data_IF_708413216469
#
_entry.id   IF_708413216469
#
_cell.length_a   1.000
_cell.length_b   1.000
_cell.length_c   1.000
_cell.angle_alpha   90.00
_cell.angle_beta   90.00
_cell.angle_gamma   90.00
#
_symmetry.space_group_name_H-M   'P 1'
#
loop_
_entity.id
_entity.type
_entity.pdbx_description
1 polymer ?
#
# COMPACT_ATOMS: atom_id res chain seq x y z
N UNK A 1 -12.19 30.50 4.87
CA UNK A 1 -13.23 30.14 4.33
C UNK A 1 -14.38 31.27 3.95
N UNK A 2 -14.53 31.79 3.06
CA UNK A 2 -15.77 32.51 2.82
C UNK A 2 -16.92 31.65 2.08
N UNK A 3 -17.09 30.75 2.37
CA UNK A 3 -17.47 29.46 1.64
C UNK A 3 -18.77 28.52 2.34
N UNK A 4 -19.96 27.82 1.89
CA UNK A 4 -20.58 27.19 2.28
C UNK A 4 -19.77 26.15 2.76
N UNK A 5 -20.49 25.12 3.81
CA UNK A 5 -20.10 23.89 4.26
C UNK A 5 -21.11 23.17 4.34
N UNK A 6 -21.09 21.87 3.82
CA UNK A 6 -22.25 20.76 3.45
C UNK A 6 -21.53 19.95 4.21
N UNK A 7 -22.73 19.14 4.87
CA UNK A 7 -22.38 18.14 5.91
C UNK A 7 -23.53 16.77 5.98
N UNK A 8 -23.28 15.68 5.50
CA UNK A 8 -23.97 14.34 5.59
C UNK A 8 -23.44 13.63 6.40
N UNK A 9 -24.38 13.09 7.10
CA UNK A 9 -23.93 12.00 7.88
C UNK A 9 -24.86 10.84 7.86
N UNK A 10 -24.40 9.83 7.96
CA UNK A 10 -25.55 8.50 7.77
C UNK A 10 -25.93 7.99 9.22
N UNK A 11 -24.90 7.88 9.99
CA UNK A 11 -25.39 7.46 11.29
C UNK A 11 -25.18 8.60 12.10
N UNK A 12 -25.29 8.01 13.84
CA UNK A 12 -24.83 8.61 14.53
C UNK A 12 -23.65 9.86 14.38
N UNK A 13 -23.92 11.38 14.74
CA UNK A 13 -23.17 11.95 15.15
C UNK A 13 -22.55 12.28 16.62
N UNK A 14 -21.96 11.63 17.65
CA UNK A 14 -21.80 11.87 18.89
C UNK A 14 -20.43 12.95 19.18
N UNK A 15 -20.94 13.81 20.02
CA UNK A 15 -19.73 14.94 20.81
C UNK A 15 -19.72 14.87 21.93
N UNK A 16 -18.58 15.31 22.66
CA UNK A 16 -18.40 15.22 23.94
C UNK A 16 -17.84 16.41 24.22
N UNK A 17 -18.27 17.15 24.62
CA UNK A 17 -17.27 19.40 25.20
C UNK A 17 -17.18 18.85 26.52
N UNK A 18 -15.89 18.93 26.96
CA UNK A 18 -15.66 19.01 28.74
C UNK A 18 -15.38 20.17 29.41
N UNK A 19 -15.33 21.26 28.11
CA UNK A 19 -15.50 22.16 28.72
C UNK A 19 -16.79 23.39 28.18
N UNK A 20 -16.96 24.53 27.54
CA UNK A 20 -17.38 25.75 27.29
C UNK A 20 -17.86 25.11 25.82
N UNK A 21 -19.21 24.93 25.47
CA UNK A 21 -19.40 25.26 23.88
C UNK A 21 -19.91 26.34 23.50
N UNK A 22 -19.85 26.82 22.49
CA UNK A 22 -20.15 28.50 22.14
C UNK A 22 -20.87 28.35 20.96
N UNK A 23 -22.11 28.93 20.53
CA UNK A 23 -22.48 28.68 19.12
C UNK A 23 -23.22 29.95 18.29
N UNK A 24 -22.55 31.02 18.00
CA UNK A 24 -22.95 32.38 16.99
C UNK A 24 -23.62 31.86 15.64
N UNK A 25 -24.53 32.23 15.61
CA UNK A 25 -25.33 31.98 14.33
C UNK A 25 -25.55 33.93 13.96
N UNK A 26 -24.89 34.11 13.30
CA UNK A 26 -24.83 35.66 12.33
C UNK A 26 -26.50 35.97 12.13
N UNK A 27 -27.37 35.00 10.98
CA UNK A 27 -28.49 34.94 10.88
C UNK A 27 -29.81 33.97 11.65
N UNK A 28 -29.62 33.09 10.76
CA UNK A 28 -31.26 32.07 10.67
C UNK A 28 -30.81 30.30 11.55
N UNK A 29 -30.89 29.91 12.89
CA UNK A 29 -30.61 28.71 12.88
C UNK A 29 -32.05 27.70 12.93
N UNK A 30 -32.10 26.87 11.70
CA UNK A 30 -32.91 25.95 11.43
C UNK A 30 -32.52 24.52 12.18
N UNK A 31 -33.49 23.78 13.12
CA UNK A 31 -33.43 22.97 13.71
C UNK A 31 -34.58 21.80 13.83
N UNK A 32 -34.51 20.82 13.00
CA UNK A 32 -35.47 20.15 12.71
C UNK A 32 -35.15 18.30 13.46
N UNK A 33 -35.94 17.96 13.87
CA UNK A 33 -35.38 16.38 14.84
C UNK A 33 -36.66 15.50 14.36
N UNK A 34 -36.55 14.02 13.95
CA UNK A 34 -37.75 13.16 13.77
C UNK A 34 -38.19 12.50 14.65
N UNK A 35 -37.43 12.80 16.02
CA UNK A 35 -38.33 12.24 17.12
C UNK A 35 -38.55 13.31 18.51
N UNK A 36 -37.47 13.71 18.81
CA UNK A 36 -37.51 14.70 20.56
C UNK A 36 -36.21 15.38 20.32
N UNK A 37 -36.38 16.23 20.97
CA UNK A 37 -35.66 17.08 21.72
C UNK A 37 -35.14 17.25 23.11
N UNK A 38 -34.11 16.25 24.01
CA UNK A 38 -33.69 16.66 25.36
C UNK A 38 -32.93 17.38 26.01
N UNK A 39 -33.19 18.31 26.81
CA UNK A 39 -32.12 18.90 27.23
C UNK A 39 -32.05 19.30 28.72
N UNK A 40 -30.81 18.73 29.40
CA UNK A 40 -30.32 18.50 30.65
C UNK A 40 -29.44 19.71 31.22
N UNK A 41 -29.69 20.49 31.94
CA UNK A 41 -28.10 22.05 32.46
C UNK A 41 -29.16 21.67 33.94
N UNK A 42 -27.40 21.88 34.26
CA UNK A 42 -27.36 21.67 35.68
C UNK A 42 -28.10 22.99 36.68
N UNK A 43 -27.90 24.30 36.21
CA UNK A 43 -28.21 25.16 36.93
C UNK A 43 -29.57 25.79 36.03
N UNK A 44 -29.00 26.98 34.82
CA UNK A 44 -30.06 27.43 33.99
C UNK A 44 -30.33 26.58 32.33
N UNK A 45 -31.56 26.85 32.34
CA UNK A 45 -32.30 27.04 30.56
C UNK A 45 -33.26 28.41 30.70
N UNK A 46 -32.21 29.25 29.83
CA UNK A 46 -32.77 30.20 29.46
C UNK A 46 -33.32 31.03 27.96
N UNK A 47 -34.69 30.69 27.77
CA UNK A 47 -34.47 30.99 26.40
C UNK A 47 -35.51 33.04 26.40
N UNK A 48 -34.45 33.20 25.80
CA UNK A 48 -34.81 34.96 25.53
C UNK A 48 -34.68 35.43 23.93
N UNK A 49 -36.01 36.11 23.54
CA UNK A 49 -36.43 36.34 22.61
C UNK A 49 -37.22 38.16 22.33
N UNK A 50 -36.04 38.74 21.96
CA UNK A 50 -36.51 40.30 21.53
C UNK A 50 -37.79 40.27 21.44
N UNK A 51 -38.68 39.68 20.60
CA UNK A 51 -40.11 39.72 20.11
C UNK A 51 -41.35 38.65 20.74
N UNK A 52 -40.93 37.62 20.00
CA UNK A 52 -42.05 36.31 20.16
C UNK A 52 -41.08 34.97 20.64
N UNK A 53 -41.61 34.59 21.61
CA UNK A 53 -41.69 32.83 21.84
C UNK A 53 -43.06 32.38 21.64
N UNK A 54 -42.93 31.17 20.58
CA UNK A 54 -44.13 30.36 20.47
C UNK A 54 -43.53 28.89 20.56
N UNK A 55 -44.64 28.05 21.77
CA UNK A 55 -44.46 26.54 22.06
C UNK A 55 -45.65 26.25 21.13
N UNK A 56 -45.47 25.36 20.41
CA UNK A 56 -46.91 24.75 19.98
C UNK A 56 -46.29 23.23 20.52
N UNK A 57 -47.53 22.54 21.08
CA UNK A 57 -47.84 21.04 21.58
C UNK A 57 -49.05 20.38 21.29
N UNK A 58 -48.72 19.29 20.48
CA UNK A 58 -50.14 18.81 20.09
C UNK A 58 -50.99 18.14 20.95
N UNK A 59 -50.18 17.13 21.89
CA UNK A 59 -51.21 16.74 23.12
C UNK A 59 -51.03 17.14 24.41
N UNK A 60 -49.81 17.47 24.44
CA UNK A 60 -49.78 18.21 26.20
C UNK A 60 -48.70 19.27 25.87
N UNK A 61 -48.70 20.22 26.84
CA UNK A 61 -47.37 21.29 27.33
C UNK A 61 -47.45 21.48 28.49
N UNK A 62 -46.60 20.67 29.46
CA UNK A 62 -46.54 20.60 30.74
C UNK A 62 -45.41 21.53 31.19
N UNK A 63 -45.69 22.72 32.31
CA UNK A 63 -44.22 22.99 33.39
C UNK A 63 -44.61 23.06 34.76
N UNK A 64 -43.21 22.25 35.40
CA UNK A 64 -43.70 21.94 36.66
C UNK A 64 -42.63 22.50 37.80
N UNK A 65 -42.55 22.90 38.90
CA UNK A 65 -41.25 23.50 39.35
C UNK A 65 -41.56 23.67 41.46
N UNK A 66 -40.89 23.74 41.95
CA UNK A 66 -41.39 23.96 43.44
C UNK A 66 -42.62 23.35 43.88
N UNK A 67 -43.11 22.39 43.31
CA UNK A 67 -44.42 21.62 44.03
C UNK A 67 -45.77 22.27 42.93
N UNK A 68 -45.52 23.08 42.01
CA UNK A 68 -46.61 23.59 41.34
C UNK A 68 -46.30 23.49 39.63
N UNK A 69 -47.47 23.23 39.16
CA UNK A 69 -47.45 22.97 38.00
C UNK A 69 -48.76 23.96 37.33
N UNK A 70 -48.27 24.09 35.61
CA UNK A 70 -49.32 24.22 34.59
C UNK A 70 -49.35 23.11 33.62
N UNK A 71 -50.45 22.84 33.26
CA UNK A 71 -50.68 22.00 32.11
C UNK A 71 -51.40 22.65 31.06
N UNK A 72 -51.38 22.08 29.78
CA UNK A 72 -52.08 22.70 28.38
C UNK A 72 -52.67 21.46 27.99
N UNK A 73 -53.28 20.37 27.94
CA UNK A 73 -54.14 19.54 27.14
C UNK A 73 -55.43 19.31 26.29
N UNK A 74 -56.20 18.68 25.84
CA UNK A 74 -57.49 18.46 25.32
C UNK A 74 -58.59 18.76 26.30
N UNK A 75 -58.23 18.43 27.71
CA UNK A 75 -59.14 19.10 28.69
C UNK A 75 -59.28 20.89 29.07
N UNK A 76 -58.29 21.18 28.02
CA UNK A 76 -58.09 22.79 28.98
C UNK A 76 -56.71 23.17 29.34
N UNK A 77 -56.78 23.71 30.11
CA UNK A 77 -55.98 24.91 30.86
C UNK A 77 -55.29 24.43 32.20
N UNK A 78 -54.76 23.57 33.01
CA UNK A 78 -55.07 23.35 34.44
C UNK A 78 -53.74 23.95 35.18
N UNK A 79 -54.01 24.62 36.14
CA UNK A 79 -52.70 25.26 36.85
C UNK A 79 -53.25 24.72 38.81
N UNK A 80 -52.04 24.30 39.23
CA UNK A 80 -52.02 23.61 40.69
C UNK A 80 -50.73 23.83 40.91
N UNK A 81 -51.19 24.30 42.91
CA UNK A 81 -49.99 24.70 43.53
C UNK A 81 -50.75 25.34 44.74
N UNK A 82 -49.95 25.45 45.80
CA UNK A 82 -50.02 25.92 47.06
C UNK A 82 -50.86 27.29 47.29
N UNK A 83 -50.41 28.01 46.03
CA UNK A 83 -50.66 29.23 46.15
C UNK A 83 -50.82 29.87 45.03
N UNK A 84 -51.92 30.11 44.08
CA UNK A 84 -52.08 31.00 42.47
C UNK A 84 -52.40 31.93 42.52
N UNK A 85 -51.08 32.95 42.36
CA UNK A 85 -50.95 34.70 42.48
C UNK A 85 -51.76 35.15 40.85
N UNK A 86 -52.97 35.46 40.62
CA UNK A 86 -54.09 36.08 39.75
C UNK A 86 -53.65 37.47 39.97
N UNK A 87 -52.90 38.38 39.07
CA UNK A 87 -52.75 40.06 38.55
C UNK A 87 -52.65 40.63 39.81
N UNK A 88 -51.94 39.88 41.35
CA UNK A 88 -51.70 40.05 42.45
C UNK A 88 -50.31 39.44 43.32
N UNK A 89 -48.80 40.26 43.14
CA UNK A 89 -48.12 39.98 43.75
C UNK A 89 -47.10 39.32 43.04
N UNK A 90 -45.61 39.41 43.85
CA UNK A 90 -44.32 38.44 42.97
C UNK A 90 -43.60 39.36 42.18
N UNK A 91 -42.57 39.20 41.77
CA UNK A 91 -41.23 39.95 41.14
C UNK A 91 -41.08 38.26 39.80
N UNK A 92 -40.52 38.85 38.97
CA UNK A 92 -40.49 37.92 37.97
C UNK A 92 -38.89 37.40 38.23
N UNK A 93 -38.51 35.71 37.79
CA UNK A 93 -37.44 35.44 38.19
C UNK A 93 -36.14 36.19 36.56
N UNK A 94 -35.24 36.05 36.65
CA UNK A 94 -33.80 37.13 36.23
C UNK A 94 -33.17 35.85 35.44
N UNK A 95 -33.08 35.50 34.46
CA UNK A 95 -32.41 34.83 33.72
C UNK A 95 -30.53 35.10 33.76
N UNK A 96 -29.58 34.43 33.66
CA UNK A 96 -28.21 35.00 33.39
C UNK A 96 -27.68 35.65 32.39
N UNK A 97 -28.78 35.51 31.30
CA UNK A 97 -28.32 36.44 29.75
C UNK A 97 -27.03 35.20 29.23
N UNK A 98 -27.09 35.49 28.17
CA UNK A 98 -26.06 34.69 26.83
C UNK A 98 -24.99 35.14 27.36
N UNK A 99 -23.73 34.31 27.86
CA UNK A 99 -22.27 34.67 27.84
C UNK A 99 -21.34 34.15 26.75
N UNK A 100 -21.68 34.38 25.60
CA UNK A 100 -21.04 33.90 24.51
C UNK A 100 -19.20 34.35 24.28
N UNK A 101 -18.56 33.79 23.94
CA UNK A 101 -17.27 33.92 23.32
C UNK A 101 -17.28 33.52 22.27
N UNK A 102 -16.37 34.64 21.63
CA UNK A 102 -16.07 34.43 20.12
C UNK A 102 -15.34 33.70 19.93
N UNK A 103 -14.65 33.08 18.69
CA UNK A 103 -13.49 32.60 18.45
C UNK A 103 -12.29 33.36 18.09
N UNK A 104 -11.61 33.36 18.91
CA UNK A 104 -10.08 34.07 18.75
C UNK A 104 -9.45 33.43 17.40
N UNK A 105 -8.75 33.92 17.11
CA UNK A 105 -7.86 33.66 16.37
C UNK A 105 -6.55 33.29 16.86
N UNK A 106 -6.47 32.18 16.81
CA UNK A 106 -5.44 31.18 17.58
C UNK A 106 -3.78 31.69 17.43
N UNK A 107 -3.50 31.69 18.44
CA UNK A 107 -2.27 32.60 18.40
C UNK A 107 -1.10 31.82 17.33
N UNK A 108 0.24 32.03 17.09
CA UNK A 108 0.94 31.52 16.09
C UNK A 108 1.65 30.18 17.00
N UNK A 109 1.42 28.79 16.59
CA UNK A 109 1.81 27.69 17.16
C UNK A 109 3.86 27.98 17.70
N UNK A 110 3.59 27.69 19.19
CA UNK A 110 5.04 27.87 19.65
C UNK A 110 6.12 27.32 18.33
N UNK A 111 6.67 27.55 17.68
CA UNK A 111 7.84 27.72 17.14
C UNK A 111 8.75 26.77 17.66
N UNK A 112 8.60 25.51 17.52
CA UNK A 112 9.63 24.50 18.02
C UNK A 112 10.34 24.23 16.42
N UNK A 113 11.25 23.39 16.98
CA UNK A 113 12.72 23.38 15.97
C UNK A 113 12.17 22.27 15.42
N UNK A 114 12.18 22.29 14.08
CA UNK A 114 12.25 20.90 13.11
C UNK A 114 13.80 19.79 14.11
N UNK A 115 12.65 18.84 14.07
CA UNK A 115 13.82 17.71 14.40
C UNK A 115 15.05 17.81 13.19
N UNK A 116 16.17 16.89 13.96
CA UNK A 116 17.43 17.08 13.11
C UNK A 116 16.65 15.43 12.07
N UNK A 117 17.32 16.13 10.57
CA UNK A 117 17.25 15.34 9.48
C UNK A 117 17.78 13.80 9.87
N UNK A 118 17.16 12.86 9.65
CA UNK A 118 17.89 11.52 9.29
C UNK A 118 19.20 11.32 9.27
N UNK A 119 20.07 10.46 9.46
CA UNK A 119 21.02 10.04 8.61
C UNK A 119 20.91 9.58 7.66
N UNK A 120 21.74 10.03 6.57
CA UNK A 120 21.19 9.24 4.78
C UNK A 120 21.70 7.96 4.87
N UNK A 121 21.07 7.09 4.37
CA UNK A 121 21.23 5.59 4.34
C UNK A 121 22.83 5.09 3.58
N UNK A 122 23.34 3.66 3.89
CA UNK A 122 24.64 4.05 3.96
C UNK A 122 24.00 2.82 2.46
N UNK A 123 25.08 3.44 1.30
CA UNK A 123 24.76 2.50 0.01
C UNK A 123 24.85 1.50 0.17
N UNK A 124 24.06 0.36 -0.82
CA UNK A 124 24.12 -0.71 -0.61
C UNK A 124 25.33 -1.12 -1.79
N UNK A 125 26.70 -1.95 -1.35
CA UNK A 125 27.46 -1.81 -2.61
C UNK A 125 26.99 -2.97 -3.77
N UNK A 126 27.01 -3.05 -4.93
CA UNK A 126 26.93 -4.03 -5.82
C UNK A 126 27.77 -4.58 -6.09
N UNK A 127 27.51 -5.90 -6.55
CA UNK A 127 28.53 -7.38 -6.99
C UNK A 127 27.89 -7.54 -7.90
N UNK A 128 29.18 -8.50 -8.96
CA UNK A 128 28.95 -9.51 -10.17
C UNK A 128 29.48 -10.20 -10.31
N UNK A 129 29.11 -11.53 -10.16
CA UNK A 129 30.35 -12.97 -10.31
C UNK A 129 30.21 -13.20 -12.08
N UNK A 130 31.27 -13.38 -12.20
CA UNK A 130 31.77 -14.48 -13.72
C UNK A 130 31.54 -15.71 -13.71
N UNK A 131 30.72 -16.64 -14.44
CA UNK A 131 31.26 -17.94 -14.41
C UNK A 131 31.72 -18.59 -16.02
N UNK A 132 32.45 -19.12 -16.52
CA UNK A 132 32.89 -19.71 -17.76
C UNK A 132 33.25 -21.01 -17.47
N UNK A 133 32.35 -22.00 -18.15
CA UNK A 133 32.34 -23.19 -18.21
C UNK A 133 31.94 -23.95 -19.96
N UNK A 134 32.30 -25.12 -19.81
CA UNK A 134 32.11 -25.54 -21.44
C UNK A 134 30.61 -26.80 -21.27
N UNK A 135 30.17 -26.87 -22.24
CA UNK A 135 28.76 -27.38 -22.17
C UNK A 135 28.96 -28.78 -21.50
N UNK A 136 29.72 -29.41 -20.91
CA UNK A 136 30.08 -30.82 -20.02
C UNK A 136 30.16 -30.29 -18.72
N UNK A 137 29.96 -29.06 -18.31
CA UNK A 137 30.48 -28.03 -17.03
C UNK A 137 31.70 -27.75 -16.37
N UNK A 138 32.57 -28.49 -17.40
CA UNK A 138 34.06 -28.15 -17.13
C UNK A 138 34.71 -26.77 -17.19
N UNK A 139 35.14 -26.40 -16.07
CA UNK A 139 35.34 -24.98 -16.21
C UNK A 139 36.17 -24.67 -16.59
N UNK A 140 36.03 -23.42 -17.80
CA UNK A 140 37.33 -22.72 -18.70
C UNK A 140 38.35 -22.12 -17.56
N UNK A 141 39.39 -22.14 -17.06
CA UNK A 141 40.57 -21.64 -16.58
C UNK A 141 41.45 -20.60 -17.36
N UNK A 142 41.27 -19.53 -16.48
CA UNK A 142 42.37 -18.53 -17.31
C UNK A 142 42.14 -17.98 -18.26
N UNK A 143 40.66 -18.18 -18.76
CA UNK A 143 40.49 -17.25 -19.17
C UNK A 143 40.26 -15.63 -19.27
N UNK A 144 40.30 -15.34 -20.44
CA UNK A 144 40.54 -13.51 -20.14
C UNK A 144 39.23 -13.05 -20.23
N UNK A 145 38.43 -12.11 -19.00
CA UNK A 145 37.37 -11.22 -19.42
C UNK A 145 37.45 -9.63 -19.93
N UNK A 146 36.17 -9.46 -20.16
CA UNK A 146 36.28 -8.03 -20.11
C UNK A 146 34.83 -7.57 -19.95
N UNK A 147 34.57 -6.69 -18.60
CA UNK A 147 33.07 -6.26 -18.09
C UNK A 147 32.63 -5.00 -18.64
N UNK A 148 32.18 -4.37 -19.46
CA UNK A 148 31.71 -2.69 -19.80
C UNK A 148 30.38 -2.69 -19.05
N UNK A 149 30.20 -1.69 -18.24
CA UNK A 149 29.49 -0.93 -16.89
C UNK A 149 28.87 0.07 -17.40
N UNK A 150 27.54 0.50 -17.30
CA UNK A 150 26.83 0.96 -18.12
C UNK A 150 27.47 2.94 -17.95
N UNK A 151 28.01 3.07 -16.91
CA UNK A 151 28.78 3.72 -16.60
C UNK A 151 29.82 4.73 -17.67
N UNK A 152 30.55 3.43 -18.31
CA UNK A 152 31.77 3.71 -19.44
C UNK A 152 33.04 3.25 -18.44
N UNK A 153 32.82 2.58 -17.42
CA UNK A 153 33.94 1.89 -16.58
C UNK A 153 33.84 0.38 -17.28
N UNK A 154 35.23 0.01 -17.54
CA UNK A 154 35.61 -1.64 -17.55
C UNK A 154 36.65 -1.47 -16.54
N UNK A 155 36.10 -3.12 -16.59
CA UNK A 155 37.14 -4.61 -15.73
C UNK A 155 37.55 -5.57 -16.55
N UNK A 156 38.87 -5.73 -16.56
CA UNK A 156 39.66 -6.72 -17.37
C UNK A 156 40.28 -7.83 -16.30
N UNK A 157 40.56 -8.95 -16.45
CA UNK A 157 41.60 -9.77 -15.92
C UNK A 157 41.36 -11.19 -16.11
N UNK A 158 41.86 -11.91 -15.62
CA UNK A 158 41.85 -13.78 -16.52
C UNK A 158 41.00 -14.47 -14.67
N UNK A 159 40.30 -15.18 -15.24
CA UNK A 159 39.04 -16.06 -14.64
C UNK A 159 40.41 -17.15 -13.88
N UNK A 160 39.45 -17.59 -12.30
CA UNK A 160 40.70 -18.38 -11.52
C UNK A 160 40.85 -19.85 -12.56
N UNK A 161 41.14 -20.88 -11.22
CA UNK A 161 40.95 -22.21 -11.62
C UNK A 161 39.87 -23.12 -11.98
N UNK A 162 39.18 -22.42 -11.61
CA UNK A 162 37.07 -22.81 -11.74
C UNK A 162 36.31 -22.02 -12.39
N UNK A 163 37.37 -21.06 -13.26
CA UNK A 163 36.85 -20.30 -14.45
C UNK A 163 35.63 -19.71 -14.01
N UNK A 164 36.33 -19.09 -12.35
CA UNK A 164 35.41 -17.82 -11.64
C UNK A 164 35.97 -17.04 -11.84
N UNK A 165 35.19 -15.60 -11.40
CA UNK A 165 36.03 -14.43 -11.09
C UNK A 165 34.88 -13.00 -10.45
N UNK A 166 34.97 -12.26 -9.59
CA UNK A 166 34.25 -12.08 -8.73
C UNK A 166 34.47 -9.87 -8.85
N UNK A 167 33.66 -9.13 -9.00
CA UNK A 167 33.87 -7.74 -9.15
C UNK A 167 33.05 -7.45 -8.07
N UNK A 168 33.42 -6.50 -7.07
CA UNK A 168 33.31 -5.76 -5.94
C UNK A 168 32.77 -4.70 -6.04
N UNK A 169 31.82 -3.69 -5.48
CA UNK A 169 31.41 -1.97 -5.95
C UNK A 169 31.35 -2.16 -7.13
N UNK A 170 30.68 -2.88 -7.85
CA UNK A 170 30.00 -2.36 -8.98
C UNK A 170 29.09 -0.88 -9.63
N UNK A 171 29.38 -0.69 -10.61
CA UNK A 171 28.08 0.59 -10.76
C UNK A 171 26.67 -0.07 -10.97
N UNK A 172 26.01 1.07 -10.54
CA UNK A 172 24.18 -0.44 -10.97
C UNK A 172 23.77 0.44 -12.29
N UNK A 173 23.25 -0.69 -12.68
CA UNK A 173 23.04 -1.00 -14.12
C UNK A 173 23.18 -2.13 -15.14
N UNK A 174 22.63 -2.33 -16.34
CA UNK A 174 23.08 -3.05 -17.23
C UNK A 174 24.75 -3.39 -17.44
N UNK A 175 25.40 -4.27 -17.60
CA UNK A 175 26.71 -5.01 -18.14
C UNK A 175 26.51 -5.85 -18.87
N UNK A 176 27.86 -5.45 -19.64
CA UNK A 176 27.91 -6.26 -21.17
C UNK A 176 29.46 -7.36 -20.67
N UNK A 177 29.73 -8.21 -21.08
CA UNK A 177 30.58 -9.34 -20.58
C UNK A 177 31.19 -9.68 -21.56
N UNK A 178 32.42 -9.76 -21.73
CA UNK A 178 33.07 -10.69 -22.48
C UNK A 178 33.76 -11.79 -22.49
N UNK A 179 34.11 -13.07 -22.84
CA UNK A 179 35.08 -13.59 -22.84
C UNK A 179 36.25 -14.21 -23.80
N UNK A 180 36.76 -14.04 -23.62
CA UNK A 180 37.95 -14.66 -24.34
C UNK A 180 38.04 -16.42 -24.53
N UNK A 181 39.59 -16.97 -25.84
CA UNK A 181 39.16 -18.11 -25.54
C UNK A 181 40.11 -19.01 -24.49
N UNK A 182 39.56 -19.93 -24.45
CA UNK A 182 40.26 -20.89 -23.59
C UNK A 182 41.57 -21.43 -23.69
N UNK A 183 42.63 -21.16 -22.81
CA UNK A 183 43.66 -21.30 -23.28
C UNK A 183 44.79 -22.56 -23.40
N UNK A 184 43.80 -24.14 -23.23
CA UNK A 184 44.13 -24.98 -22.95
C UNK A 184 44.32 -25.45 -24.58
N UNK A 185 45.16 -26.37 -24.52
CA UNK A 185 45.95 -26.72 -26.12
C UNK A 185 44.84 -27.95 -26.36
N UNK A 186 44.20 -28.25 -27.15
CA UNK A 186 43.15 -29.47 -27.77
C UNK A 186 43.61 -30.62 -27.95
N UNK A 187 43.51 -31.82 -27.41
CA UNK A 187 44.20 -32.53 -27.85
C UNK A 187 42.86 -33.54 -28.33
N UNK A 188 43.19 -33.80 -29.73
CA UNK A 188 42.14 -34.39 -30.43
C UNK A 188 42.49 -36.22 -30.11
N UNK A 189 41.27 -36.80 -29.29
CA UNK A 189 40.85 -37.99 -29.31
C UNK A 189 40.86 -38.97 -30.53
N UNK A 190 41.99 -40.01 -31.05
CA UNK A 190 41.72 -40.44 -32.27
C UNK A 190 40.64 -41.54 -32.00
N UNK A 191 40.24 -41.36 -33.60
CA UNK A 191 38.66 -42.31 -33.73
C UNK A 191 39.15 -43.57 -33.53
N UNK A 192 38.44 -44.50 -32.79
CA UNK A 192 38.91 -45.57 -32.55
C UNK A 192 37.80 -46.43 -33.78
N UNK A 193 38.98 -47.07 -34.59
CA UNK A 193 37.96 -48.15 -35.83
C UNK A 193 37.53 -49.16 -34.65
N UNK A 194 36.34 -49.31 -35.35
CA UNK A 194 35.61 -50.72 -34.57
C UNK A 194 36.12 -51.60 -36.02
N UNK A 195 36.50 -52.74 -34.91
CA UNK A 195 36.89 -54.34 -35.67
C UNK A 195 35.03 -55.09 -35.63
N UNK A 196 34.93 -54.79 -36.79
CA UNK A 196 33.60 -55.71 -37.61
C UNK A 196 33.69 -57.29 -38.46
N UNK A 197 33.28 -57.81 -38.23
CA UNK A 197 33.43 -59.34 -38.59
C UNK A 197 32.40 -59.20 -39.89
N UNK A 198 32.40 -59.93 -40.93
CA UNK A 198 31.29 -59.82 -41.83
C UNK A 198 30.31 -60.52 -41.76
N UNK A 199 29.92 -61.74 -40.84
CA UNK A 199 28.80 -62.11 -40.27
C UNK A 199 28.02 -60.87 -39.57
N UNK A 200 28.65 -60.17 -38.58
CA UNK A 200 28.01 -59.03 -37.46
C UNK A 200 27.59 -57.92 -38.61
N UNK A 201 28.07 -57.64 -39.63
CA UNK A 201 27.64 -56.76 -40.97
C UNK A 201 26.38 -57.19 -41.38
N UNK A 202 26.48 -58.90 -42.08
CA UNK A 202 25.55 -59.46 -42.59
C UNK A 202 24.11 -59.15 -41.69
N UNK A 203 24.43 -59.57 -40.28
CA UNK A 203 23.21 -59.84 -39.00
C UNK A 203 22.72 -57.93 -39.20
N UNK A 204 23.35 -57.22 -39.12
CA UNK A 204 23.08 -55.50 -38.93
C UNK A 204 22.25 -55.42 -40.15
N UNK A 205 22.70 -55.94 -41.48
CA UNK A 205 21.74 -55.67 -42.77
C UNK A 205 20.16 -56.26 -42.83
N UNK A 206 20.07 -57.81 -42.02
CA UNK A 206 18.78 -58.25 -41.62
C UNK A 206 18.20 -57.22 -41.10
N UNK A 207 18.60 -56.89 -39.59
CA UNK A 207 17.62 -56.04 -39.02
C UNK A 207 17.54 -54.56 -39.38
N UNK A 208 18.05 -54.55 -40.44
CA UNK A 208 17.42 -52.89 -41.59
C UNK A 208 16.43 -53.39 -42.36
N UNK A 209 16.50 -55.05 -42.81
CA UNK A 209 15.44 -55.12 -43.94
C UNK A 209 16.06 -55.28 -44.67
N UNK A 210 17.20 -55.55 -45.29
CA UNK A 210 18.02 -55.94 -46.61
C UNK A 210 18.33 -56.91 -46.45
N UNK A 211 18.22 -57.97 -47.61
CA UNK A 211 18.56 -59.21 -48.04
C UNK A 211 20.20 -59.38 -48.30
N UNK A 212 20.78 -59.57 -47.66
CA UNK A 212 22.68 -59.62 -47.57
C UNK A 212 22.66 -60.82 -49.18
N UNK A 213 21.55 -61.84 -49.17
CA UNK A 213 22.15 -62.74 -50.42
C UNK A 213 21.73 -62.35 -51.73
N UNK A 214 21.23 -60.63 -51.80
CA UNK A 214 20.93 -60.04 -52.44
C UNK A 214 21.80 -58.71 -53.46
N UNK A 215 23.07 -58.59 -52.43
CA UNK A 215 23.79 -57.84 -51.73
C UNK A 215 25.10 -58.24 -52.09
N UNK A 216 26.04 -57.60 -53.01
CA UNK A 216 27.66 -57.95 -53.04
C UNK A 216 27.82 -57.00 -51.68
N UNK A 217 28.35 -58.03 -50.14
CA UNK A 217 28.79 -57.31 -49.69
C UNK A 217 30.35 -56.83 -49.67
N UNK A 218 30.82 -57.73 -50.43
CA UNK A 218 32.45 -57.89 -50.87
C UNK A 218 32.77 -56.16 -51.70
N UNK A 219 32.18 -55.99 -52.25
CA UNK A 219 31.62 -54.54 -53.28
C UNK A 219 31.77 -53.42 -52.04
N UNK A 220 30.30 -53.32 -51.25
CA UNK A 220 30.32 -52.20 -50.36
C UNK A 220 31.28 -52.61 -49.18
N UNK A 221 31.66 -53.01 -49.13
CA UNK A 221 33.07 -52.81 -48.25
C UNK A 221 34.21 -52.40 -48.39
N UNK A 222 34.78 -52.59 -49.97
CA UNK A 222 35.42 -51.87 -50.81
C UNK A 222 35.50 -50.74 -51.01
N UNK A 223 33.86 -50.17 -51.38
CA UNK A 223 33.86 -48.77 -51.06
C UNK A 223 33.51 -48.13 -49.98
N UNK A 224 32.82 -47.95 -48.92
CA UNK A 224 33.12 -48.07 -47.78
C UNK A 224 34.47 -47.68 -46.90
N UNK A 225 35.54 -48.96 -47.57
CA UNK A 225 36.67 -48.85 -47.16
C UNK A 225 37.97 -47.63 -48.15
N UNK A 226 37.26 -46.61 -49.59
CA UNK A 226 37.52 -46.05 -50.33
C UNK A 226 38.92 -47.24 -50.78
N UNK A 227 38.63 -48.30 -50.80
CA UNK A 227 39.63 -49.35 -51.70
C UNK A 227 38.72 -49.79 -53.07
N UNK A 228 38.70 -48.67 -53.93
CA UNK A 228 38.56 -49.24 -55.37
C UNK A 228 39.52 -49.83 -56.38
N UNK A 229 39.46 -51.02 -56.71
CA UNK A 229 40.09 -50.98 -58.18
C UNK A 229 38.96 -50.46 -59.28
#
# INVERSE_FOLDING_TARGET
>A
LKAEEHRTTHKDRKTEVRANDHLTVATNQHVKLGTGQFVEAGNEIHYHAGSKVVIDAGMELTAKGGGSWLKLDPSGVTLSGATIKMNSGGAPGNGSGIQILGPVIPRAADADKAGNLLNSAKANSNWLELNLHHDNLEPVPHAPYRVEFSDGSVREGLLDEQGFARLEDIPPGPSKIYYGEDPRSFELEPIKAVKTTQRDLEEDLRRIGLDPAALDIDELIARASGRLV
#
